data_IF_117519181740
#
_entry.id   IF_117519181740
#
_cell.length_a   1.000
_cell.length_b   1.000
_cell.length_c   1.000
_cell.angle_alpha   90.00
_cell.angle_beta   90.00
_cell.angle_gamma   90.00
#
_symmetry.space_group_name_H-M   'P 1'
#
loop_
_entity.id
_entity.type
_entity.pdbx_description
1 polymer ?
#
# COMPACT_ATOMS: atom_id res chain seq x y z
N UNK A 1 -8.85 14.06 -7.51
CA UNK A 1 -7.84 15.20 -7.03
C UNK A 1 -7.94 15.17 -5.07
N UNK A 2 -6.81 14.56 -4.65
CA UNK A 2 -6.45 14.62 -3.18
C UNK A 2 -6.50 15.61 -2.72
N UNK A 3 -6.85 16.26 -1.30
CA UNK A 3 -6.71 17.60 -0.84
C UNK A 3 -5.60 17.57 -0.01
N UNK A 4 -4.70 18.17 0.10
CA UNK A 4 -3.69 18.46 1.29
C UNK A 4 -4.10 18.63 2.37
N UNK A 5 -3.77 17.85 3.20
CA UNK A 5 -4.53 18.29 4.75
C UNK A 5 -3.17 18.11 5.64
N UNK A 6 -3.09 19.00 6.38
CA UNK A 6 -2.25 19.39 7.65
C UNK A 6 -2.47 18.71 9.10
N UNK A 7 -1.03 17.73 9.50
CA UNK A 7 -1.85 17.30 10.68
C UNK A 7 -0.73 17.94 11.20
N UNK A 8 -1.02 18.29 12.39
CA UNK A 8 -0.03 18.92 13.64
C UNK A 8 -0.37 17.89 15.21
N UNK A 9 0.85 17.68 15.73
CA UNK A 9 0.74 16.95 16.91
C UNK A 9 1.53 18.01 17.73
N UNK A 10 0.40 17.74 18.95
CA UNK A 10 1.31 18.75 19.95
C UNK A 10 1.88 17.79 21.38
N UNK A 11 3.01 18.90 22.28
CA UNK A 11 3.35 18.00 22.96
C UNK A 11 4.52 17.07 23.37
N UNK A 12 4.98 16.99 22.21
CA UNK A 12 5.66 16.04 21.97
C UNK A 12 6.64 15.62 22.65
N UNK A 13 7.68 14.95 23.71
CA UNK A 13 8.88 14.66 24.19
C UNK A 13 9.92 15.39 23.24
N UNK A 14 11.10 15.63 24.08
CA UNK A 14 12.02 16.33 23.79
C UNK A 14 12.83 14.44 22.88
N UNK A 15 13.20 14.07 23.70
CA UNK A 15 13.65 12.99 23.46
C UNK A 15 12.92 11.62 21.78
N UNK A 16 11.89 12.08 21.91
CA UNK A 16 11.36 11.26 20.72
C UNK A 16 11.37 12.18 19.89
N UNK A 17 11.23 13.40 20.17
CA UNK A 17 11.65 14.49 18.79
C UNK A 17 13.18 14.71 18.02
N UNK A 18 14.02 13.73 19.05
CA UNK A 18 15.67 13.70 18.71
C UNK A 18 15.84 12.07 17.97
N UNK A 19 14.83 11.60 18.56
CA UNK A 19 15.05 10.23 18.12
C UNK A 19 14.55 9.98 16.01
N UNK A 20 13.29 11.12 16.53
CA UNK A 20 12.87 11.27 14.98
C UNK A 20 13.59 11.91 13.88
N UNK A 21 14.34 13.09 14.34
CA UNK A 21 15.40 13.51 13.54
C UNK A 21 16.49 13.05 13.52
N UNK A 22 17.23 11.88 14.25
CA UNK A 22 18.41 11.35 14.31
C UNK A 22 17.72 9.81 13.03
N UNK A 23 17.17 9.81 13.04
CA UNK A 23 15.96 8.72 11.96
C UNK A 23 15.26 9.03 10.77
N UNK A 24 15.42 10.46 10.41
CA UNK A 24 14.94 10.78 9.44
C UNK A 24 16.63 11.86 9.04
N UNK A 25 17.37 12.12 9.54
CA UNK A 25 18.72 12.26 8.74
C UNK A 25 19.31 10.71 8.55
N UNK A 26 19.37 9.52 9.20
CA UNK A 26 19.74 8.46 8.28
C UNK A 26 19.05 7.92 7.50
N UNK A 27 17.50 8.09 7.02
CA UNK A 27 17.36 8.08 5.99
C UNK A 27 17.64 8.82 4.94
N UNK A 28 18.16 9.85 5.29
CA UNK A 28 18.21 10.85 4.47
C UNK A 28 16.70 11.75 3.42
N UNK A 29 15.70 11.75 4.48
CA UNK A 29 14.43 12.69 4.43
C UNK A 29 14.51 13.62 5.17
N UNK A 30 13.19 14.48 4.87
CA UNK A 30 12.70 16.00 6.33
C UNK A 30 12.05 14.82 7.30
N UNK A 31 11.91 15.41 8.43
CA UNK A 31 11.16 15.21 9.52
C UNK A 31 9.83 14.82 8.80
N UNK A 32 8.89 15.94 8.13
CA UNK A 32 8.16 15.31 7.40
C UNK A 32 7.59 14.10 6.33
N UNK A 33 8.84 14.37 5.63
CA UNK A 33 8.58 12.80 4.92
C UNK A 33 9.06 11.92 5.56
N UNK A 34 9.96 11.89 6.61
CA UNK A 34 10.07 10.41 7.43
C UNK A 34 8.82 10.32 7.86
N UNK A 35 7.87 11.10 8.70
CA UNK A 35 6.63 10.83 9.22
C UNK A 35 5.42 10.24 8.24
N UNK A 36 5.74 10.93 7.49
CA UNK A 36 4.87 10.22 5.84
C UNK A 36 5.17 8.95 5.82
N UNK A 37 6.14 8.46 5.54
CA UNK A 37 6.69 7.35 5.53
C UNK A 37 6.98 6.43 6.24
N UNK A 38 6.56 6.79 7.69
CA UNK A 38 6.56 6.14 8.95
C UNK A 38 4.80 5.61 8.66
N UNK A 39 3.74 6.66 8.72
CA UNK A 39 2.17 6.67 8.76
C UNK A 39 2.02 5.76 7.09
N UNK A 40 2.30 6.02 5.96
CA UNK A 40 2.22 5.18 4.45
C UNK A 40 2.99 3.47 5.43
N UNK A 41 4.03 3.35 6.20
CA UNK A 41 4.62 1.74 6.77
C UNK A 41 3.31 1.32 7.39
N UNK A 42 2.61 1.92 8.19
CA UNK A 42 1.74 1.78 9.26
C UNK A 42 0.08 1.51 8.62
N UNK A 43 -0.01 2.50 8.40
CA UNK A 43 -1.51 2.63 7.34
C UNK A 43 -1.66 1.78 6.12
N UNK A 44 -0.49 2.04 5.11
CA UNK A 44 -0.81 0.96 3.74
C UNK A 44 -0.03 -0.34 3.67
N UNK A 45 0.27 -0.64 5.45
CA UNK A 45 0.84 -1.69 5.54
C UNK A 45 -0.58 -2.94 6.30
N UNK A 46 -1.59 -2.70 5.98
CA UNK A 46 -2.39 -3.32 5.40
C UNK A 46 -2.56 -3.60 4.47
N UNK A 47 -1.98 -5.23 4.48
CA UNK A 47 -1.94 -6.12 3.12
C UNK A 47 -3.53 -5.74 2.65
N UNK A 48 -4.08 -5.60 1.07
CA UNK A 48 -4.97 -5.56 1.02
C UNK A 48 -5.38 -6.62 1.02
N UNK A 49 -6.67 -7.11 1.84
CA UNK A 49 -7.07 -8.68 1.87
C UNK A 49 -7.10 -8.73 0.72
N UNK A 50 -7.23 -10.58 0.15
CA UNK A 50 -7.08 -11.11 -0.81
C UNK A 50 -8.62 -10.60 -1.16
N UNK A 51 -9.55 -10.36 -0.75
CA UNK A 51 -11.00 -9.97 -0.63
C UNK A 51 -11.07 -8.98 -1.09
N UNK A 52 -9.99 -7.64 -0.72
CA UNK A 52 -10.46 -6.01 -0.79
C UNK A 52 -9.77 -6.21 -2.20
N UNK A 53 -8.36 -6.83 -2.67
CA UNK A 53 -7.49 -6.86 -3.99
C UNK A 53 -8.90 -7.89 -4.90
N UNK A 54 -9.33 -8.45 -4.42
CA UNK A 54 -10.36 -9.55 -5.38
C UNK A 54 -11.63 -8.14 -5.92
N UNK A 55 -12.08 -7.63 -4.93
CA UNK A 55 -12.76 -6.59 -5.39
C UNK A 55 -12.71 -5.92 -5.94
N UNK A 56 -11.46 -5.11 -5.51
CA UNK A 56 -10.65 -3.86 -6.46
C UNK A 56 -10.77 -4.19 -8.13
N UNK A 57 -10.31 -5.77 -8.70
CA UNK A 57 -10.24 -6.16 -10.04
C UNK A 57 -11.21 -6.00 -10.48
N UNK A 58 -12.28 -7.07 -9.60
CA UNK A 58 -13.51 -7.13 -10.35
C UNK A 58 -14.24 -5.79 -10.78
N UNK A 59 -13.96 -4.63 -9.58
CA UNK A 59 -14.36 -3.66 -10.34
C UNK A 59 -13.58 -2.61 -11.29
N UNK A 60 -12.08 -2.93 -11.68
CA UNK A 60 -11.29 -2.04 -13.21
C UNK A 60 -12.07 -3.38 -13.73
N UNK A 61 -13.06 -4.53 -14.07
CA UNK A 61 -13.66 -5.17 -15.24
C UNK A 61 -12.54 -5.74 -15.52
N UNK A 62 -11.35 -6.47 -14.74
CA UNK A 62 -10.35 -7.23 -15.18
C UNK A 62 -10.79 -8.54 -15.16
N UNK A 63 -11.87 -8.76 -16.10
CA UNK A 63 -11.50 -10.65 -16.16
C UNK A 63 -10.10 -10.91 -16.32
N UNK A 64 -9.65 -12.13 -14.99
CA UNK A 64 -8.56 -13.11 -15.67
C UNK A 64 -9.60 -13.85 -16.51
N UNK A 65 -9.02 -13.42 -17.84
CA UNK A 65 -9.82 -14.91 -18.66
C UNK A 65 -9.52 -15.99 -18.49
N UNK A 66 -10.89 -16.37 -17.80
CA UNK A 66 -11.06 -17.83 -17.37
C UNK A 66 -11.36 -19.23 -18.46
N UNK A 67 -10.46 -19.19 -19.51
CA UNK A 67 -10.35 -19.88 -20.57
C UNK A 67 -9.22 -20.48 -20.93
N UNK A 68 -7.93 -20.66 -20.13
CA UNK A 68 -7.01 -21.59 -19.84
C UNK A 68 -7.53 -22.90 -19.54
N UNK A 69 -8.58 -23.10 -18.63
CA UNK A 69 -9.32 -24.68 -18.44
C UNK A 69 -9.72 -25.04 -19.76
N UNK A 70 -10.89 -24.11 -20.70
CA UNK A 70 -11.51 -24.27 -21.93
C UNK A 70 -10.36 -25.01 -23.08
N UNK A 71 -9.40 -24.08 -22.65
CA UNK A 71 -8.25 -24.64 -23.75
C UNK A 71 -7.62 -25.69 -23.49
N UNK A 72 -7.77 -26.00 -22.35
CA UNK A 72 -6.87 -27.31 -21.87
C UNK A 72 -7.80 -28.09 -22.03
N UNK A 73 -9.22 -28.02 -21.53
CA UNK A 73 -10.01 -29.05 -22.17
C UNK A 73 -10.46 -29.24 -23.48
N UNK A 74 -10.31 -28.90 -24.83
CA UNK A 74 -10.42 -28.82 -25.77
C UNK A 74 -9.47 -29.45 -26.49
N UNK A 75 -8.06 -29.44 -25.74
CA UNK A 75 -6.93 -30.21 -26.61
C UNK A 75 -6.94 -31.27 -25.75
N UNK A 76 -7.54 -31.40 -24.97
CA UNK A 76 -7.64 -32.62 -24.20
C UNK A 76 -8.59 -33.55 -25.01
N UNK A 77 -9.98 -33.18 -25.07
CA UNK A 77 -10.60 -34.10 -25.89
C UNK A 77 -10.50 -34.16 -27.20
N UNK A 78 -9.86 -33.26 -27.85
CA UNK A 78 -9.69 -33.48 -29.37
C UNK A 78 -8.44 -34.65 -29.62
N UNK A 79 -8.49 -35.38 -28.92
CA UNK A 79 -7.18 -36.68 -29.33
C UNK A 79 -7.76 -37.76 -29.34
#
# INVERSE_FOLDING_TARGET
MTTPSTLSIKNIPDDLLRRLRNRASHNHRSLQGELLAMLDHYVGSAPLSLTELSTHIQRLGLATHGDSTAMVREDRDGR
#
